data_IF_346884739718
#
_entry.id   IF_346884739718
#
_cell.length_a   1.000
_cell.length_b   1.000
_cell.length_c   1.000
_cell.angle_alpha   90.00
_cell.angle_beta   90.00
_cell.angle_gamma   90.00
#
_symmetry.space_group_name_H-M   'P 1'
#
loop_
_entity.id
_entity.type
_entity.pdbx_description
1 polymer ?
#
# COMPACT_ATOMS: atom_id res chain seq x y z
N UNK A 1 9.35 10.38 10.16
CA UNK A 1 9.87 9.74 9.87
C UNK A 1 10.69 9.82 8.18
N UNK A 2 11.91 9.06 8.04
CA UNK A 2 12.72 9.05 7.35
C UNK A 2 12.03 7.49 6.25
N UNK A 3 12.00 8.18 5.02
CA UNK A 3 11.97 6.71 3.75
C UNK A 3 13.31 6.31 3.42
N UNK A 4 13.94 5.21 3.80
CA UNK A 4 14.81 4.93 3.15
C UNK A 4 14.87 3.67 1.89
N UNK A 5 15.17 3.13 1.73
CA UNK A 5 15.57 2.12 0.48
C UNK A 5 15.19 0.57 1.30
N UNK A 6 14.28 -0.16 0.49
CA UNK A 6 13.25 -1.24 0.90
C UNK A 6 12.61 -0.99 2.35
N UNK A 7 12.02 0.17 2.77
CA UNK A 7 11.23 0.71 3.83
C UNK A 7 9.63 -0.22 3.39
N UNK A 8 9.31 -0.97 4.15
CA UNK A 8 8.09 -1.81 3.38
C UNK A 8 6.98 -0.18 3.75
N UNK A 9 5.74 -0.30 2.98
CA UNK A 9 5.13 0.38 2.68
C UNK A 9 3.41 0.01 2.61
N UNK A 10 2.92 0.00 2.82
CA UNK A 10 1.50 -0.44 2.53
C UNK A 10 0.38 0.82 1.67
N UNK A 11 -0.16 1.08 0.61
CA UNK A 11 -0.87 2.22 0.47
C UNK A 11 -2.00 1.51 -0.04
N UNK A 12 -3.29 1.58 1.32
CA UNK A 12 -4.60 1.67 0.54
C UNK A 12 -5.79 2.59 -0.44
N UNK A 13 -6.24 1.74 -1.24
CA UNK A 13 -6.76 2.51 -2.32
C UNK A 13 -5.25 3.29 -3.37
N UNK A 14 -4.60 2.35 -3.36
CA UNK A 14 -3.71 2.77 -4.21
C UNK A 14 -3.53 2.81 -5.75
N UNK A 15 -4.63 2.21 -6.06
CA UNK A 15 -4.71 2.25 -7.50
C UNK A 15 -5.53 3.17 -7.67
N UNK A 16 -5.86 4.18 -7.44
CA UNK A 16 -7.03 5.66 -7.28
C UNK A 16 -5.62 6.87 -7.58
N UNK A 17 -6.20 7.86 -8.13
CA UNK A 17 -5.27 8.79 -8.22
C UNK A 17 -4.65 9.25 -6.97
N UNK A 18 -5.09 9.72 -5.76
CA UNK A 18 -4.64 10.09 -4.67
C UNK A 18 -3.20 9.01 -4.21
N UNK A 19 -3.98 7.63 -4.38
CA UNK A 19 -3.16 6.87 -3.84
C UNK A 19 -1.89 6.51 -4.52
N UNK A 20 -2.32 6.48 -6.00
CA UNK A 20 -0.93 5.78 -7.17
C UNK A 20 -0.35 6.76 -6.75
N UNK A 21 -0.10 8.41 -6.77
CA UNK A 21 0.54 8.89 -6.55
C UNK A 21 1.16 8.96 -5.51
N UNK A 22 0.81 8.59 -4.27
CA UNK A 22 1.07 8.59 -2.90
C UNK A 22 2.35 7.42 -3.27
N UNK A 23 1.65 6.31 -3.69
CA UNK A 23 2.53 4.99 -3.92
C UNK A 23 3.98 5.48 -4.87
N UNK A 24 3.59 6.34 -6.14
CA UNK A 24 4.88 6.55 -6.65
C UNK A 24 5.76 7.20 -6.15
N UNK A 25 5.26 8.40 -5.60
CA UNK A 25 6.31 9.20 -4.43
C UNK A 25 7.34 8.31 -3.39
N UNK A 26 6.21 6.94 -2.26
CA UNK A 26 6.94 6.40 -1.89
C UNK A 26 8.13 5.71 -2.48
N UNK A 27 7.56 4.71 -3.71
CA UNK A 27 8.84 4.18 -4.63
C UNK A 27 9.86 5.04 -4.88
N UNK A 28 9.82 6.24 -4.78
CA UNK A 28 10.51 7.08 -5.77
C UNK A 28 12.05 7.57 -4.59
N UNK A 29 11.12 7.59 -3.06
CA UNK A 29 12.43 7.15 -2.21
C UNK A 29 12.90 6.09 -2.12
N UNK A 30 12.79 4.69 -2.75
CA UNK A 30 12.53 3.30 -2.32
C UNK A 30 12.02 2.65 -1.62
N UNK A 31 11.05 2.74 -1.29
CA UNK A 31 10.40 1.98 -0.24
C UNK A 31 9.50 0.71 -1.70
N UNK A 32 9.38 0.24 -0.49
CA UNK A 32 8.85 -1.45 -1.50
C UNK A 32 7.48 -1.26 -0.96
N UNK A 33 6.89 -0.82 -1.89
CA UNK A 33 5.31 -0.75 -1.86
C UNK A 33 4.64 -1.95 -2.22
N UNK A 34 3.28 -1.79 -1.54
CA UNK A 34 2.18 -3.23 -1.67
C UNK A 34 0.84 -2.24 -1.82
N UNK A 35 0.51 -2.30 -2.91
CA UNK A 35 -0.76 -1.66 -3.44
C UNK A 35 -1.88 -2.79 -2.84
N UNK A 36 -2.76 -1.75 -2.17
CA UNK A 36 -4.13 -2.52 -1.87
C UNK A 36 -5.70 -1.73 -2.22
N UNK A 37 -6.24 -2.28 -2.86
CA UNK A 37 -6.79 -2.03 -3.61
C UNK A 37 -8.22 -3.26 -4.40
N UNK A 38 -9.08 -2.47 -4.54
CA UNK A 38 -10.49 -3.72 -5.10
C UNK A 38 -9.97 -3.55 -6.93
N UNK A 39 -9.59 -2.43 -7.22
CA UNK A 39 -9.09 -2.61 -8.60
C UNK A 39 -8.15 -3.55 -9.39
N UNK A 40 -8.25 -4.57 -9.69
CA UNK A 40 -7.46 -5.62 -9.78
C UNK A 40 -6.52 -5.27 -11.10
N UNK A 41 -6.74 -4.61 -11.96
CA UNK A 41 -6.44 -4.13 -13.17
C UNK A 41 -5.10 -3.05 -13.28
N UNK A 42 -5.74 -2.41 -12.67
CA UNK A 42 -5.28 -0.93 -12.13
C UNK A 42 -3.97 -1.02 -10.94
N UNK A 43 -4.61 -2.19 -10.00
CA UNK A 43 -3.47 -2.59 -8.78
C UNK A 43 -2.40 -3.02 -9.59
N UNK A 44 -2.45 -3.77 -10.42
CA UNK A 44 -1.40 -4.59 -10.94
C UNK A 44 -0.70 -3.87 -11.85
N UNK A 45 -1.24 -2.49 -12.92
CA UNK A 45 -0.39 -2.16 -13.31
C UNK A 45 0.65 -0.98 -12.80
N UNK A 46 0.29 -0.54 -11.65
CA UNK A 46 0.88 0.17 -10.73
C UNK A 46 1.83 -0.25 -10.06
N UNK A 47 1.77 -1.60 -9.21
CA UNK A 47 2.48 -2.33 -8.50
C UNK A 47 3.40 -2.76 -9.44
N UNK A 48 3.16 -3.24 -10.99
CA UNK A 48 4.60 -3.56 -12.26
C UNK A 48 5.11 -2.19 -12.09
N UNK A 49 4.42 -1.21 -12.01
CA UNK A 49 5.09 0.09 -12.53
C UNK A 49 6.22 0.41 -11.44
N UNK A 50 6.06 0.41 -10.10
CA UNK A 50 6.76 0.43 -9.00
C UNK A 50 7.43 -0.31 -8.48
N UNK A 51 7.93 -1.79 -9.14
CA UNK A 51 7.95 -2.86 -8.54
C UNK A 51 8.09 -3.50 -7.33
N UNK A 52 6.60 -3.26 -7.06
CA UNK A 52 5.67 -3.57 -5.81
C UNK A 52 5.03 -4.84 -6.20
N UNK A 53 4.03 -4.60 -4.86
CA UNK A 53 2.93 -5.92 -5.12
C UNK A 53 1.40 -5.51 -5.03
N UNK A 54 0.54 -6.23 -5.48
CA UNK A 54 -0.87 -5.81 -5.57
C UNK A 54 -1.66 -6.99 -4.93
N UNK A 55 -2.11 -6.34 -3.93
CA UNK A 55 -3.49 -7.21 -3.02
C UNK A 55 -4.55 -6.72 -3.29
N UNK A 56 -5.53 -7.71 -3.50
CA UNK A 56 -6.80 -7.33 -4.09
C UNK A 56 -7.34 -7.58 -2.78
N UNK A 57 -7.58 -6.08 -2.48
CA UNK A 57 -8.39 -5.99 -0.73
C UNK A 57 -9.54 -5.02 -0.58
N UNK A 58 -10.33 -5.50 0.04
CA UNK A 58 -11.88 -4.79 0.20
C UNK A 58 -11.53 -3.87 1.68
N UNK A 59 -11.06 -3.10 2.09
CA UNK A 59 -11.18 -2.46 2.96
C UNK A 59 -11.74 -2.31 4.26
N UNK A 60 -13.05 -2.48 3.85
CA UNK A 60 -14.26 -3.19 4.84
C UNK A 60 -14.43 -4.31 5.15
N UNK A 61 -13.34 -5.52 4.77
CA UNK A 61 -13.53 -6.60 5.48
C UNK A 61 -11.88 -6.78 6.23
N UNK A 62 -12.14 -7.69 7.25
CA UNK A 62 -11.02 -7.45 8.07
C UNK A 62 -10.23 -8.55 7.82
N UNK A 63 -10.76 -10.00 6.81
CA UNK A 63 -10.35 -11.09 6.38
C UNK A 63 -9.37 -10.64 5.07
N UNK A 64 -9.74 -9.94 4.43
CA UNK A 64 -8.97 -9.11 3.58
C UNK A 64 -7.64 -8.73 3.61
N UNK A 65 -8.16 -7.29 4.40
CA UNK A 65 -7.04 -7.00 5.24
C UNK A 65 -6.22 -7.55 5.63
N UNK A 66 -6.27 -8.74 6.52
CA UNK A 66 -5.63 -9.39 7.12
C UNK A 66 -4.66 -10.44 6.10
N UNK A 67 -5.46 -10.92 5.37
CA UNK A 67 -4.44 -12.00 3.77
C UNK A 67 -3.86 -10.49 3.14
N UNK A 68 -4.41 -9.65 2.84
CA UNK A 68 -3.36 -8.19 2.32
C UNK A 68 -1.98 -8.01 3.16
N UNK A 69 -2.25 -8.10 4.44
CA UNK A 69 -1.12 -7.67 5.13
C UNK A 69 0.04 -8.67 5.18
N UNK A 70 -0.76 -10.56 5.40
CA UNK A 70 0.00 -11.47 5.30
C UNK A 70 0.92 -11.25 4.43
N UNK A 71 -0.05 -11.23 2.80
CA UNK A 71 0.59 -11.47 1.77
C UNK A 71 2.01 -10.07 1.28
N UNK A 72 1.69 -8.88 1.47
CA UNK A 72 3.22 -7.97 1.59
C UNK A 72 3.77 -8.11 2.99
N UNK A 73 3.62 -8.43 3.90
CA UNK A 73 4.85 -9.18 4.59
C UNK A 73 5.43 -9.91 4.03
N UNK A 74 4.99 -10.73 3.34
CA UNK A 74 5.98 -12.20 3.13
C UNK A 74 6.42 -11.52 1.79
N UNK A 75 6.21 -10.29 1.19
CA UNK A 75 6.81 -10.24 -0.34
C UNK A 75 7.93 -9.52 0.59
N UNK A 76 7.51 -8.24 1.21
CA UNK A 76 8.39 -6.75 1.88
C UNK A 76 8.94 -7.10 3.30
N UNK A 77 8.66 -8.06 3.62
CA UNK A 77 8.66 -7.89 5.78
C UNK A 77 7.65 -6.94 6.05
N UNK A 78 7.73 -6.31 7.68
CA UNK A 78 6.29 -6.03 7.68
C UNK A 78 6.57 -4.34 7.72
N UNK A 79 5.48 -3.85 7.69
CA UNK A 79 5.15 -2.56 7.04
C UNK A 79 5.39 -1.47 7.74
N UNK A 80 6.39 -0.55 7.95
CA UNK A 80 6.48 0.61 8.54
C UNK A 80 6.07 2.40 8.41
N UNK A 81 5.29 1.54 6.99
CA UNK A 81 4.68 3.33 6.60
C UNK A 81 2.99 2.42 6.17
N UNK A 82 2.18 2.79 7.01
CA UNK A 82 0.49 2.62 6.21
C UNK A 82 -0.23 4.21 5.86
N UNK A 83 -0.35 4.10 4.84
CA UNK A 83 -1.40 5.05 4.09
C UNK A 83 -2.26 4.67 3.80
N UNK A 84 -3.48 5.39 4.46
CA UNK A 84 -5.12 4.96 4.14
C UNK A 84 -5.78 5.63 2.96
N UNK A 85 -5.34 5.52 1.69
CA UNK A 85 -6.56 6.31 0.19
C UNK A 85 -7.50 6.01 0.24
N UNK A 86 -7.97 4.59 0.68
CA UNK A 86 -9.51 3.95 -0.06
C UNK A 86 -10.53 5.20 0.96
N UNK A 87 -11.39 5.90 -0.63
CA UNK A 87 -12.77 6.35 -0.18
C UNK A 87 -13.19 6.09 0.87
N UNK A 88 -13.21 5.52 2.24
CA UNK A 88 -14.12 5.00 2.73
C UNK A 88 -14.83 6.17 3.25
N UNK A 89 -15.90 7.26 3.71
CA UNK A 89 -16.19 7.98 4.54
C UNK A 89 -15.02 8.94 4.21
N UNK A 90 -14.80 9.66 5.24
CA UNK A 90 -13.81 10.78 5.25
C UNK A 90 -12.53 10.60 5.70
N UNK A 91 -11.95 9.76 6.58
CA UNK A 91 -11.16 9.20 7.15
C UNK A 91 -9.74 8.69 6.46
N UNK A 92 -8.74 9.67 6.00
CA UNK A 92 -7.59 9.55 5.82
C UNK A 92 -6.22 9.06 6.69
N UNK A 93 -6.13 8.43 7.21
CA UNK A 93 -5.05 8.33 8.12
C UNK A 93 -4.11 8.13 7.35
N UNK A 94 -2.80 8.60 8.22
CA UNK A 94 -1.26 7.69 7.70
C UNK A 94 -0.96 7.46 9.04
N UNK A 95 -0.68 6.27 9.27
CA UNK A 95 -0.08 5.80 10.48
C UNK A 95 1.37 5.17 10.42
N UNK A 96 2.39 5.22 10.82
CA UNK A 96 3.55 5.06 10.94
C UNK A 96 3.60 4.33 11.72
N UNK A 97 4.37 3.15 12.13
CA UNK A 97 4.77 2.01 13.25
C UNK A 97 6.22 2.10 13.29
N UNK A 98 6.53 2.27 14.43
CA UNK A 98 8.02 2.25 14.47
C UNK A 98 8.43 1.17 15.64
N UNK A 99 8.13 0.40 15.94
CA UNK A 99 8.10 -0.89 16.30
C UNK A 99 8.77 -1.89 15.62
#
# INVERSE_FOLDING_TARGET
MEVSANTPAVVTGGASGLGAATARALAAKGAKVAIFDMNEEKGNAIAAELGGVFCKVNVTSDEDVDAGFAKAREAHGQERILVNCAGIGNAIKTASRSK
#
